data_IF_482210986198
#
_entry.id   IF_482210986198
#
_cell.length_a   1.000
_cell.length_b   1.000
_cell.length_c   1.000
_cell.angle_alpha   90.00
_cell.angle_beta   90.00
_cell.angle_gamma   90.00
#
_symmetry.space_group_name_H-M   'P 1'
#
loop_
_entity.id
_entity.type
_entity.pdbx_description
1 polymer ?
#
# COMPACT_ATOMS: atom_id res chain seq x y z
N UNK A 1 -28.31 53.55 11.39
CA UNK A 1 -26.98 52.54 11.61
C UNK A 1 -26.24 53.19 11.53
N UNK A 2 -25.14 52.55 12.63
CA UNK A 2 -23.53 53.11 12.69
C UNK A 2 -22.75 52.54 11.72
N UNK A 3 -21.85 52.88 11.32
CA UNK A 3 -20.74 52.13 10.75
C UNK A 3 -19.80 51.09 11.22
N UNK A 4 -19.51 50.06 10.94
CA UNK A 4 -18.17 49.65 11.86
C UNK A 4 -17.24 49.57 12.10
N UNK A 5 -16.55 49.58 12.91
CA UNK A 5 -14.96 50.12 13.72
C UNK A 5 -13.87 49.33 12.72
N UNK A 6 -13.27 50.03 12.37
CA UNK A 6 -11.61 49.80 11.97
C UNK A 6 -10.94 49.06 12.33
N UNK A 7 -10.44 48.01 12.04
CA UNK A 7 -9.23 47.05 12.49
C UNK A 7 -7.81 48.06 12.48
N UNK A 8 -7.33 47.64 13.61
CA UNK A 8 -5.83 48.83 13.42
C UNK A 8 -5.23 47.09 13.39
N UNK A 9 -3.55 47.25 12.58
CA UNK A 9 -3.12 46.02 12.23
C UNK A 9 -1.78 45.92 13.66
N UNK A 10 -2.03 44.97 14.12
CA UNK A 10 -1.19 44.24 15.14
C UNK A 10 0.58 44.60 14.91
N UNK A 11 1.15 45.12 15.94
CA UNK A 11 2.54 45.40 15.88
C UNK A 11 3.17 44.13 16.56
N UNK A 12 3.70 43.33 16.01
CA UNK A 12 4.42 42.12 16.49
C UNK A 12 5.89 42.51 16.89
N UNK A 13 5.65 42.93 18.28
CA UNK A 13 7.07 42.75 19.27
C UNK A 13 7.96 41.65 19.12
N UNK A 14 9.14 41.91 18.37
CA UNK A 14 10.37 41.02 18.48
C UNK A 14 11.05 41.39 20.07
N UNK A 15 11.16 40.79 20.62
CA UNK A 15 12.17 40.52 21.72
C UNK A 15 12.40 39.57 22.30
N UNK A 16 13.65 39.45 22.85
CA UNK A 16 14.22 38.00 23.66
C UNK A 16 14.57 37.20 22.37
N UNK A 17 15.71 36.70 22.39
CA UNK A 17 17.02 36.51 23.40
C UNK A 17 17.99 36.92 23.50
N UNK A 18 19.03 37.36 25.11
CA UNK A 18 19.86 37.56 24.96
C UNK A 18 20.89 36.34 25.12
N UNK A 19 22.21 36.17 24.38
CA UNK A 19 23.76 35.39 24.30
C UNK A 19 24.14 35.16 25.70
N UNK A 20 24.05 33.84 26.47
CA UNK A 20 24.75 34.06 27.70
C UNK A 20 26.24 32.94 27.42
N UNK A 21 27.79 33.57 27.65
CA UNK A 21 28.48 32.77 27.80
C UNK A 21 28.56 31.86 28.65
N UNK A 22 29.42 30.86 28.98
CA UNK A 22 29.79 29.95 29.57
C UNK A 22 31.27 30.46 30.14
N UNK A 23 30.74 30.22 31.57
CA UNK A 23 32.02 30.69 32.61
C UNK A 23 32.87 29.50 32.80
N UNK A 24 34.41 29.73 32.47
CA UNK A 24 35.94 28.48 32.87
C UNK A 24 35.50 28.32 34.38
N UNK A 25 35.50 27.07 34.43
CA UNK A 25 35.90 26.28 36.25
C UNK A 25 37.02 25.41 35.92
N UNK A 26 37.63 25.95 36.65
CA UNK A 26 39.19 25.77 36.88
C UNK A 26 39.60 24.85 38.05
N UNK A 27 40.89 23.64 37.69
CA UNK A 27 40.87 22.67 38.65
C UNK A 27 41.29 23.03 39.70
N UNK A 28 41.36 22.28 40.87
CA UNK A 28 42.63 21.52 42.28
C UNK A 28 41.23 21.27 42.98
N UNK A 29 41.26 20.47 44.32
CA UNK A 29 42.87 19.31 44.20
C UNK A 29 42.78 18.94 45.50
N UNK A 30 42.91 17.83 45.94
CA UNK A 30 43.14 16.95 47.10
C UNK A 30 42.51 17.33 48.40
N UNK A 31 41.76 16.42 49.73
CA UNK A 31 42.65 15.11 50.12
C UNK A 31 41.86 14.09 50.95
N UNK A 32 42.42 13.41 51.54
CA UNK A 32 41.92 12.07 52.30
C UNK A 32 41.12 12.42 53.29
N UNK A 33 40.03 10.93 53.47
CA UNK A 33 40.41 10.20 55.02
C UNK A 33 39.11 8.94 54.55
N UNK A 34 40.18 7.80 55.29
CA UNK A 34 40.09 6.55 54.97
C UNK A 34 38.63 5.85 55.99
N UNK A 35 38.49 4.27 55.87
CA UNK A 35 38.15 3.82 57.35
C UNK A 35 36.40 2.63 56.73
N UNK A 36 37.07 1.63 56.75
CA UNK A 36 35.88 0.72 57.36
C UNK A 36 35.67 -0.42 56.31
N UNK A 37 35.36 -1.37 55.80
CA UNK A 37 35.20 -2.97 56.28
C UNK A 37 34.02 -3.46 56.57
N UNK A 38 33.60 -4.21 55.92
CA UNK A 38 33.28 -5.92 55.98
C UNK A 38 32.47 -6.58 54.91
N UNK A 39 32.38 -7.58 54.72
CA UNK A 39 32.45 -8.64 53.25
C UNK A 39 30.65 -9.25 53.58
N UNK A 40 30.39 -10.06 52.88
CA UNK A 40 29.82 -10.39 51.20
C UNK A 40 28.81 -11.21 51.08
N UNK A 41 28.19 -10.68 50.06
CA UNK A 41 27.01 -11.73 49.81
C UNK A 41 27.70 -12.88 47.66
N UNK A 42 28.22 -13.44 47.82
CA UNK A 42 28.20 -14.38 46.49
C UNK A 42 26.72 -15.15 46.53
N UNK A 43 26.19 -15.47 45.65
CA UNK A 43 25.01 -16.59 44.58
C UNK A 43 24.03 -15.76 43.73
N UNK A 44 23.76 -16.42 42.63
CA UNK A 44 24.03 -17.30 42.12
C UNK A 44 24.11 -16.74 40.03
N UNK A 45 24.50 -18.11 39.95
CA UNK A 45 24.80 -18.30 37.90
C UNK A 45 22.99 -17.81 37.45
N UNK A 46 23.18 -18.05 36.12
CA UNK A 46 22.23 -17.97 35.40
C UNK A 46 23.08 -17.68 34.24
N UNK A 47 23.69 -18.31 33.25
CA UNK A 47 24.13 -18.82 31.47
C UNK A 47 23.12 -18.50 30.61
N UNK A 48 22.40 -18.32 29.87
CA UNK A 48 22.18 -18.24 28.43
C UNK A 48 22.46 -17.22 26.94
N UNK A 49 24.14 -17.86 27.18
CA UNK A 49 24.67 -17.70 25.84
C UNK A 49 24.46 -19.09 24.80
N UNK A 50 23.49 -18.42 24.17
CA UNK A 50 23.10 -19.61 22.88
C UNK A 50 21.90 -18.90 21.88
N UNK A 51 22.31 -17.72 21.06
CA UNK A 51 21.58 -17.66 20.44
C UNK A 51 22.54 -16.31 19.04
N UNK A 52 23.31 -16.05 19.02
CA UNK A 52 24.41 -15.10 18.53
C UNK A 52 24.94 -16.21 16.73
N UNK A 53 24.17 -16.97 15.96
CA UNK A 53 24.82 -17.64 14.96
C UNK A 53 23.51 -17.94 14.00
N UNK A 54 22.59 -16.79 13.13
CA UNK A 54 22.40 -17.16 12.28
C UNK A 54 22.14 -15.29 11.21
N UNK A 55 22.86 -14.71 11.23
CA UNK A 55 22.71 -13.62 10.65
C UNK A 55 24.22 -13.02 9.81
N UNK A 56 24.95 -14.30 9.82
CA UNK A 56 26.48 -14.25 8.59
C UNK A 56 26.71 -14.94 7.74
N UNK A 57 25.53 -14.66 6.36
CA UNK A 57 25.91 -15.21 4.86
C UNK A 57 24.56 -15.06 3.91
N UNK A 58 24.80 -13.86 3.31
CA UNK A 58 24.41 -13.32 2.17
C UNK A 58 25.53 -12.42 1.37
N UNK A 59 26.61 -13.32 0.95
CA UNK A 59 27.48 -12.79 0.05
C UNK A 59 26.50 -13.00 -1.44
N UNK A 60 26.30 -11.44 -1.91
CA UNK A 60 25.85 -11.27 -3.25
C UNK A 60 25.51 -9.55 -3.34
N UNK A 61 26.58 -9.52 -4.04
CA UNK A 61 26.88 -7.66 -4.61
C UNK A 61 26.03 -6.72 -3.61
N UNK A 62 26.00 -6.49 -2.42
CA UNK A 62 25.30 -5.37 -1.89
C UNK A 62 25.85 -3.70 -2.65
N UNK A 63 25.15 -3.18 -3.61
CA UNK A 63 25.20 -1.78 -3.91
C UNK A 63 25.07 -0.96 -2.63
N UNK A 64 26.38 -0.15 -2.46
CA UNK A 64 26.29 0.48 -1.11
C UNK A 64 24.95 1.81 -1.47
N UNK A 65 24.18 1.27 -1.49
CA UNK A 65 23.06 2.87 -1.86
C UNK A 65 23.55 4.14 -1.07
N UNK A 66 24.19 5.43 -1.63
CA UNK A 66 24.32 6.08 -0.95
C UNK A 66 22.96 7.05 -0.08
N UNK A 67 23.67 7.46 0.87
CA UNK A 67 22.10 7.90 2.06
C UNK A 67 21.74 9.34 0.55
N UNK A 68 20.76 9.46 1.17
CA UNK A 68 20.05 10.45 0.77
C UNK A 68 20.28 11.57 1.49
N UNK A 69 19.87 13.13 1.28
CA UNK A 69 20.14 14.10 2.13
C UNK A 69 19.49 14.29 2.74
N UNK A 70 18.33 14.01 3.23
CA UNK A 70 17.53 13.52 4.28
C UNK A 70 17.78 12.44 4.87
N UNK A 71 18.50 11.50 4.82
CA UNK A 71 18.45 10.50 6.03
C UNK A 71 19.83 10.96 6.44
N UNK A 72 20.73 11.70 5.49
CA UNK A 72 21.72 12.28 6.64
C UNK A 72 21.67 13.11 7.92
N UNK A 73 20.02 14.18 7.41
CA UNK A 73 19.71 15.07 8.39
C UNK A 73 19.32 14.20 9.54
N UNK A 74 18.43 13.08 9.03
CA UNK A 74 18.33 12.46 10.48
C UNK A 74 19.05 11.72 11.14
N UNK A 75 20.12 11.22 10.57
CA UNK A 75 21.54 10.47 11.38
C UNK A 75 21.68 11.48 12.31
N UNK A 76 21.64 12.17 11.92
CA UNK A 76 22.63 13.81 12.71
C UNK A 76 21.49 14.49 14.02
N UNK A 77 20.03 14.59 13.75
CA UNK A 77 18.54 15.46 14.03
C UNK A 77 17.75 13.90 15.08
N UNK A 78 18.10 12.76 14.99
CA UNK A 78 17.38 11.52 15.81
C UNK A 78 18.00 11.46 16.65
N UNK A 79 19.08 11.60 17.84
CA UNK A 79 19.68 11.14 18.71
C UNK A 79 19.26 12.36 19.45
N UNK A 80 19.14 13.87 18.97
CA UNK A 80 19.19 14.69 19.97
C UNK A 80 17.57 15.00 20.14
N UNK A 81 16.67 14.14 19.07
CA UNK A 81 14.90 14.31 19.58
C UNK A 81 14.69 13.30 20.62
N UNK A 82 15.85 11.95 20.04
CA UNK A 82 15.15 10.51 21.40
C UNK A 82 15.82 11.38 22.83
N UNK A 83 16.72 11.91 22.73
CA UNK A 83 17.18 12.63 24.10
C UNK A 83 16.14 13.66 24.44
N UNK A 84 15.70 14.09 23.93
CA UNK A 84 14.58 15.13 24.00
C UNK A 84 13.24 14.37 24.46
N UNK A 85 13.15 13.30 23.86
CA UNK A 85 11.61 12.47 23.80
C UNK A 85 12.24 10.99 24.14
N UNK A 86 12.05 10.72 25.14
CA UNK A 86 12.77 9.13 25.18
C UNK A 86 11.75 8.10 25.58
N UNK A 87 10.54 8.71 25.62
CA UNK A 87 8.82 8.63 25.66
C UNK A 87 8.39 8.54 24.22
N UNK A 88 8.78 9.09 23.14
CA UNK A 88 8.37 8.75 22.29
C UNK A 88 8.14 8.12 21.02
N UNK A 89 7.29 7.55 20.62
CA UNK A 89 6.84 6.40 19.46
C UNK A 89 7.55 6.60 18.22
N UNK A 90 8.69 5.83 17.67
CA UNK A 90 9.00 5.83 16.20
C UNK A 90 8.48 6.62 15.36
N UNK A 91 7.34 6.45 15.21
CA UNK A 91 6.57 7.47 14.35
C UNK A 91 6.26 8.47 14.54
N UNK A 92 6.20 8.85 15.73
CA UNK A 92 6.39 10.38 16.49
C UNK A 92 7.44 10.65 16.13
N UNK A 93 8.66 9.82 16.32
CA UNK A 93 10.25 10.84 16.19
C UNK A 93 9.97 11.28 15.00
N UNK A 94 9.41 10.41 13.62
CA UNK A 94 9.72 10.42 12.07
C UNK A 94 8.40 11.48 11.67
N UNK A 95 7.79 11.82 12.64
CA UNK A 95 6.53 13.13 11.87
C UNK A 95 7.49 14.52 12.36
N UNK A 96 8.08 14.18 13.51
CA UNK A 96 9.09 15.56 14.20
C UNK A 96 10.13 16.14 13.04
N UNK A 97 10.83 14.50 12.74
CA UNK A 97 12.03 14.54 11.75
C UNK A 97 11.44 15.84 10.28
N UNK A 98 10.52 14.99 9.94
CA UNK A 98 9.90 15.52 8.39
C UNK A 98 9.72 17.23 8.57
N UNK A 99 9.41 17.57 9.90
CA UNK A 99 8.67 18.81 10.20
C UNK A 99 9.73 20.03 9.99
N UNK A 100 10.52 18.86 11.08
CA UNK A 100 12.12 20.05 11.27
C UNK A 100 12.76 20.13 9.87
N UNK A 101 12.64 18.71 9.06
CA UNK A 101 13.57 19.18 7.51
C UNK A 101 12.60 20.07 6.90
N UNK A 102 11.12 20.27 6.72
CA UNK A 102 10.47 21.26 6.36
C UNK A 102 11.09 22.35 6.03
N UNK A 103 11.18 22.68 7.75
CA UNK A 103 11.26 23.98 8.71
C UNK A 103 12.92 24.65 8.34
N UNK A 104 13.70 23.40 8.19
CA UNK A 104 15.27 23.76 7.93
C UNK A 104 15.39 24.86 6.41
N UNK A 105 15.95 25.76 6.98
CA UNK A 105 16.76 26.75 5.78
C UNK A 105 16.75 25.97 4.59
N UNK A 106 17.16 26.69 3.09
CA UNK A 106 17.14 26.32 1.84
C UNK A 106 19.18 26.05 2.02
N UNK A 107 19.61 27.06 2.93
CA UNK A 107 21.24 27.07 2.76
C UNK A 107 21.40 25.09 3.16
N UNK A 108 20.82 25.55 4.72
CA UNK A 108 21.19 24.05 5.33
C UNK A 108 20.73 22.84 4.47
N UNK A 109 19.77 22.57 3.60
CA UNK A 109 19.67 21.48 2.99
C UNK A 109 20.47 21.36 1.88
N UNK A 110 21.23 22.66 1.20
CA UNK A 110 21.97 22.72 0.46
C UNK A 110 23.36 22.08 0.99
N UNK A 111 23.70 22.23 2.30
CA UNK A 111 24.87 21.80 2.90
C UNK A 111 25.02 19.42 2.95
N UNK A 112 23.82 19.72 3.72
CA UNK A 112 23.54 18.01 3.09
C UNK A 112 23.70 17.35 2.10
N UNK A 113 23.11 18.38 0.85
CA UNK A 113 23.02 17.84 -0.38
C UNK A 113 24.55 18.03 -0.79
N UNK A 114 25.47 18.81 -0.99
CA UNK A 114 27.02 18.72 -1.05
C UNK A 114 27.41 17.72 -0.01
N UNK A 115 27.41 17.38 1.42
CA UNK A 115 27.82 15.89 1.82
C UNK A 115 27.40 14.64 0.96
N UNK A 116 26.05 14.32 0.67
CA UNK A 116 25.77 13.22 -0.38
C UNK A 116 26.83 13.31 -1.70
N UNK A 117 27.11 14.60 -1.76
CA UNK A 117 27.63 14.18 -3.46
C UNK A 117 29.61 14.16 -3.24
N UNK A 118 29.55 14.31 -1.75
CA UNK A 118 31.14 13.92 -1.30
C UNK A 118 31.13 12.60 -0.94
N UNK A 119 29.92 12.20 -0.22
CA UNK A 119 29.57 10.34 -0.28
C UNK A 119 29.58 9.82 -1.68
N UNK A 120 28.87 10.18 -2.50
CA UNK A 120 28.56 9.62 -3.84
C UNK A 120 30.33 9.93 -4.68
N UNK A 121 31.14 10.65 -4.29
CA UNK A 121 32.05 11.12 -5.03
C UNK A 121 32.96 9.78 -4.16
N UNK A 122 33.06 9.79 -2.91
CA UNK A 122 33.54 8.46 -2.62
C UNK A 122 33.66 7.10 -2.16
N UNK A 123 32.21 7.00 -2.66
CA UNK A 123 31.57 5.28 -3.49
C UNK A 123 31.98 4.71 -4.81
N UNK A 124 32.81 5.89 -5.60
CA UNK A 124 33.23 5.00 -6.59
C UNK A 124 32.82 4.84 -7.94
N UNK A 125 31.35 4.64 -7.26
CA UNK A 125 30.34 4.20 -8.52
C UNK A 125 29.63 5.49 -9.23
N UNK A 126 30.32 5.75 -10.67
CA UNK A 126 28.99 7.08 -11.17
C UNK A 126 28.28 6.65 -12.30
N UNK A 127 27.55 5.35 -12.09
CA UNK A 127 26.67 4.74 -13.24
C UNK A 127 24.95 4.94 -12.43
N UNK A 128 24.84 5.76 -11.91
CA UNK A 128 23.24 5.96 -12.06
C UNK A 128 22.66 7.44 -11.59
N UNK A 129 23.37 8.19 -12.76
CA UNK A 129 22.63 9.28 -12.85
C UNK A 129 21.77 9.45 -13.71
N UNK A 130 20.45 9.03 -13.40
CA UNK A 130 19.59 9.13 -14.78
C UNK A 130 18.31 9.45 -13.44
N UNK A 131 18.05 10.24 -13.23
CA UNK A 131 16.66 10.97 -12.53
C UNK A 131 16.84 12.87 -13.12
N UNK A 132 16.45 13.40 -13.69
CA UNK A 132 16.56 14.82 -13.46
C UNK A 132 16.24 15.89 -12.42
N UNK A 133 16.71 16.54 -11.52
CA UNK A 133 16.12 17.45 -10.74
C UNK A 133 15.87 18.71 -11.52
N UNK A 134 14.39 18.44 -12.17
CA UNK A 134 13.88 19.53 -12.66
C UNK A 134 12.94 20.01 -11.34
N UNK A 135 13.76 20.74 -10.68
CA UNK A 135 13.35 21.86 -9.41
C UNK A 135 12.78 23.01 -11.00
N UNK A 136 11.64 22.70 -11.06
CA UNK A 136 10.28 24.20 -11.25
C UNK A 136 9.43 23.52 -11.81
N UNK A 137 8.24 23.76 -10.98
CA UNK A 137 7.15 22.71 -11.80
C UNK A 137 5.84 23.01 -10.55
N UNK A 138 5.63 23.76 -9.05
CA UNK A 138 4.69 24.16 -8.35
C UNK A 138 3.54 24.31 -9.26
N UNK A 139 2.76 23.57 -9.54
CA UNK A 139 1.21 23.42 -10.09
C UNK A 139 0.60 23.64 -8.36
N UNK A 140 0.09 24.48 -8.36
CA UNK A 140 -0.78 25.09 -7.56
C UNK A 140 -1.73 24.12 -7.27
N UNK A 141 -2.49 24.17 -5.94
CA UNK A 141 -3.50 23.29 -5.63
C UNK A 141 -4.74 24.03 -6.68
N UNK A 142 -5.30 23.21 -7.19
CA UNK A 142 -6.79 23.85 -8.48
C UNK A 142 -7.63 24.02 -6.67
N UNK A 143 -8.22 25.13 -6.66
CA UNK A 143 -9.19 25.42 -5.71
C UNK A 143 -10.15 25.05 -6.26
N UNK A 144 -11.00 23.85 -6.25
CA UNK A 144 -12.19 23.37 -7.00
C UNK A 144 -13.19 24.30 -6.49
N UNK A 145 -13.08 25.09 -7.17
CA UNK A 145 -14.52 26.23 -7.61
C UNK A 145 -16.19 25.55 -7.39
N UNK A 146 -16.66 25.46 -5.96
CA UNK A 146 -17.56 24.57 -6.00
C UNK A 146 -18.63 25.48 -6.39
N UNK A 147 -19.25 25.16 -7.66
CA UNK A 147 -20.29 25.97 -8.89
C UNK A 147 -21.58 25.58 -7.54
N UNK A 148 -22.14 26.79 -6.93
CA UNK A 148 -23.19 26.78 -6.47
C UNK A 148 -24.41 26.04 -7.17
N UNK A 149 -25.16 25.27 -7.29
CA UNK A 149 -26.24 24.68 -8.21
C UNK A 149 -27.32 23.67 -7.02
N UNK A 150 -28.32 24.96 -7.35
CA UNK A 150 -29.80 24.88 -6.67
C UNK A 150 -30.08 23.56 -5.96
N UNK A 151 -30.31 24.04 -4.45
CA UNK A 151 -31.38 23.29 -3.96
C UNK A 151 -32.75 23.57 -4.48
N UNK A 152 -33.38 23.11 -5.15
CA UNK A 152 -34.99 23.62 -5.16
C UNK A 152 -36.05 22.68 -4.06
N UNK A 153 -36.66 22.97 -3.87
CA UNK A 153 -37.75 22.82 -2.86
C UNK A 153 -38.45 21.93 -3.09
N UNK A 154 -39.04 20.74 -2.60
CA UNK A 154 -40.42 20.41 -2.29
C UNK A 154 -40.42 19.86 -1.13
N UNK A 155 -41.20 20.50 0.03
CA UNK A 155 -42.41 20.53 0.55
C UNK A 155 -43.58 19.48 1.20
N UNK A 156 -43.76 20.02 2.43
CA UNK A 156 -44.60 19.15 3.06
C UNK A 156 -45.12 17.68 3.49
N UNK A 157 -45.16 17.29 4.58
CA UNK A 157 -46.09 17.16 5.43
C UNK A 157 -46.44 16.81 6.79
N UNK A 158 -47.40 17.44 7.13
CA UNK A 158 -47.74 17.83 8.71
C UNK A 158 -47.17 16.73 9.67
N UNK A 159 -47.84 17.97 10.87
CA UNK A 159 -47.81 17.26 12.54
C UNK A 159 -48.61 16.29 13.00
N UNK A 160 -48.07 15.53 14.27
CA UNK A 160 -48.73 15.20 14.94
C UNK A 160 -48.39 14.84 16.24
N UNK A 161 -48.30 15.27 17.35
CA UNK A 161 -47.12 14.95 18.97
C UNK A 161 -48.30 13.67 19.55
N UNK A 162 -47.43 12.68 19.98
CA UNK A 162 -48.00 12.28 21.02
C UNK A 162 -46.71 12.33 22.29
N UNK A 163 -46.56 12.79 23.41
CA UNK A 163 -46.24 12.14 24.72
C UNK A 163 -46.66 10.64 24.67
N UNK A 164 -45.98 9.41 25.45
CA UNK A 164 -46.19 8.55 25.84
C UNK A 164 -45.41 7.40 26.62
N UNK A 165 -44.60 7.37 27.71
CA UNK A 165 -44.49 6.77 29.08
C UNK A 165 -44.73 5.74 28.61
N UNK A 166 -44.43 4.79 28.54
CA UNK A 166 -44.26 3.12 28.96
C UNK A 166 -43.18 2.10 29.02
N UNK A 167 -42.78 2.06 30.83
CA UNK A 167 -41.51 0.85 31.08
C UNK A 167 -42.00 0.08 30.15
N UNK A 168 -40.41 -0.54 29.40
CA UNK A 168 -40.53 -1.54 29.67
C UNK A 168 -39.61 -2.67 30.23
N UNK A 169 -40.29 -3.82 31.28
CA UNK A 169 -40.06 -4.49 31.45
C UNK A 169 -38.26 -5.37 31.20
N UNK A 170 -37.61 -5.82 31.93
CA UNK A 170 -36.14 -6.01 31.94
C UNK A 170 -36.61 -8.19 31.54
N UNK A 171 -35.72 -8.49 30.52
CA UNK A 171 -35.94 -9.81 30.27
C UNK A 171 -34.83 -10.32 31.48
N UNK A 172 -34.90 -11.29 31.69
CA UNK A 172 -34.26 -12.50 32.99
C UNK A 172 -32.53 -12.64 32.34
N UNK A 173 -31.55 -13.20 33.58
CA UNK A 173 -30.30 -13.32 32.62
C UNK A 173 -30.14 -14.94 32.76
N UNK A 174 -29.98 -15.27 31.22
CA UNK A 174 -29.93 -16.79 31.46
C UNK A 174 -29.15 -17.56 30.66
N UNK A 175 -28.25 -17.88 30.61
CA UNK A 175 -27.43 -19.27 29.61
C UNK A 175 -26.33 -18.66 28.81
N UNK A 176 -25.14 -18.59 29.40
CA UNK A 176 -23.90 -19.82 29.36
C UNK A 176 -24.23 -20.39 27.86
N UNK A 177 -23.53 -19.48 26.39
CA UNK A 177 -22.82 -20.59 25.68
C UNK A 177 -21.50 -20.71 25.87
N UNK A 178 -21.54 -21.95 25.99
CA UNK A 178 -19.67 -22.21 25.52
C UNK A 178 -19.71 -22.34 24.25
N UNK A 179 -19.10 -21.34 23.71
CA UNK A 179 -18.23 -21.23 22.15
C UNK A 179 -16.93 -22.06 22.11
N UNK A 180 -16.73 -23.05 21.86
CA UNK A 180 -15.66 -24.16 21.91
C UNK A 180 -14.59 -23.22 20.86
N UNK A 181 -13.37 -23.08 21.45
CA UNK A 181 -12.18 -23.15 20.31
C UNK A 181 -12.17 -23.90 18.94
N UNK A 182 -11.88 -23.53 17.88
CA UNK A 182 -12.11 -24.39 16.74
C UNK A 182 -11.97 -23.46 15.66
N UNK A 183 -10.78 -22.41 15.41
CA UNK A 183 -11.03 -22.32 14.22
C UNK A 183 -9.75 -20.97 14.40
N UNK A 184 -8.51 -21.19 14.83
CA UNK A 184 -7.21 -20.80 13.79
C UNK A 184 -6.94 -21.54 13.16
N UNK A 185 -7.85 -20.74 11.39
CA UNK A 185 -7.20 -20.25 10.72
C UNK A 185 -5.58 -19.57 10.82
N UNK A 186 -5.10 -20.83 10.20
CA UNK A 186 -3.54 -20.92 9.95
C UNK A 186 -3.26 -20.12 8.78
N UNK A 187 -3.52 -18.47 8.37
CA UNK A 187 -3.09 -18.20 7.51
C UNK A 187 -1.90 -17.86 7.32
N UNK A 188 -1.45 -19.09 6.91
CA UNK A 188 0.34 -19.63 6.69
C UNK A 188 0.49 -18.48 5.22
N UNK A 189 1.28 -17.07 5.85
CA UNK A 189 1.90 -16.46 4.42
C UNK A 189 2.64 -17.11 4.25
N UNK A 190 2.78 -18.37 3.09
CA UNK A 190 3.54 -19.43 2.95
C UNK A 190 4.29 -18.12 2.00
N UNK A 191 5.96 -18.16 2.66
CA UNK A 191 6.89 -17.86 1.74
C UNK A 191 6.69 -18.66 0.35
N UNK A 192 6.32 -18.46 -0.43
CA UNK A 192 6.38 -19.09 -1.75
C UNK A 192 7.79 -18.85 -2.54
N UNK A 193 9.02 -20.19 -2.23
CA UNK A 193 10.04 -20.14 -2.77
C UNK A 193 10.20 -19.97 -3.92
N UNK A 194 10.86 -19.15 -4.31
CA UNK A 194 11.35 -18.69 -5.73
C UNK A 194 11.74 -20.27 -6.48
N UNK A 195 11.88 -21.21 -5.99
CA UNK A 195 11.79 -22.45 -6.92
C UNK A 195 10.21 -22.99 -7.03
N UNK A 196 9.34 -22.27 -6.67
CA UNK A 196 8.12 -22.86 -7.24
C UNK A 196 7.71 -22.23 -8.65
N UNK A 197 8.01 -20.71 -8.86
CA UNK A 197 8.27 -19.84 -9.77
C UNK A 197 8.77 -20.49 -11.32
N UNK A 198 10.00 -21.10 -10.79
CA UNK A 198 10.55 -21.19 -11.77
C UNK A 198 10.28 -22.87 -12.36
N UNK A 199 9.44 -23.57 -11.27
CA UNK A 199 8.51 -24.88 -11.42
C UNK A 199 7.20 -24.96 -12.76
N UNK A 200 7.03 -23.33 -12.29
CA UNK A 200 5.59 -23.04 -13.42
C UNK A 200 6.17 -22.02 -14.91
N UNK A 201 7.19 -21.57 -14.66
CA UNK A 201 8.18 -21.05 -16.00
C UNK A 201 8.66 -22.05 -16.86
N UNK A 202 8.71 -23.94 -16.39
CA UNK A 202 9.31 -24.56 -17.08
C UNK A 202 7.83 -25.42 -17.66
N UNK A 203 7.19 -24.84 -18.03
CA UNK A 203 5.62 -25.51 -18.51
C UNK A 203 5.87 -26.01 -20.02
N UNK A 204 5.61 -27.24 -20.07
CA UNK A 204 6.03 -28.10 -21.29
C UNK A 204 4.57 -26.68 -22.71
N UNK A 205 4.63 -26.30 -22.95
CA UNK A 205 3.67 -25.30 -23.65
C UNK A 205 3.19 -26.30 -25.53
N UNK A 206 3.99 -27.46 -25.33
CA UNK A 206 3.80 -28.06 -26.71
C UNK A 206 2.49 -28.78 -26.75
N UNK A 207 2.61 -29.33 -25.46
CA UNK A 207 1.62 -30.43 -24.87
C UNK A 207 0.44 -29.22 -24.38
N UNK A 208 0.57 -28.80 -23.94
CA UNK A 208 -0.95 -27.80 -23.62
C UNK A 208 -0.57 -26.35 -24.07
N UNK A 209 -1.10 -25.62 -25.27
CA UNK A 209 -0.43 -24.37 -25.82
C UNK A 209 -1.39 -23.37 -24.86
N UNK A 210 -0.98 -22.11 -24.81
CA UNK A 210 -1.73 -20.80 -24.32
C UNK A 210 -3.26 -21.30 -24.54
N UNK A 211 -3.70 -20.53 -23.55
CA UNK A 211 -5.42 -20.76 -23.91
C UNK A 211 -5.84 -19.35 -24.07
N UNK A 212 -5.83 -18.44 -22.74
CA UNK A 212 -6.08 -16.72 -22.30
C UNK A 212 -4.81 -16.45 -21.26
N UNK A 213 -4.63 -15.14 -21.36
CA UNK A 213 -4.10 -14.49 -20.19
C UNK A 213 -4.69 -14.63 -19.35
N UNK A 214 -4.74 -15.02 -17.82
CA UNK A 214 -5.40 -14.62 -16.70
C UNK A 214 -5.36 -13.62 -15.86
N UNK A 215 -3.81 -13.07 -15.52
CA UNK A 215 -3.36 -12.05 -14.69
C UNK A 215 -2.13 -11.18 -15.35
N UNK A 216 -1.48 -9.97 -14.58
CA UNK A 216 -0.19 -9.62 -15.01
C UNK A 216 0.15 -9.94 -13.53
N UNK A 217 1.40 -10.15 -12.93
CA UNK A 217 1.72 -9.93 -11.87
C UNK A 217 3.29 -8.35 -12.31
N UNK A 218 2.35 -7.25 -11.57
CA UNK A 218 3.22 -6.11 -11.90
C UNK A 218 4.58 -5.78 -12.06
N UNK A 219 4.88 -6.42 -10.49
CA UNK A 219 5.82 -6.50 -9.74
C UNK A 219 7.08 -7.58 -10.64
N UNK A 220 6.68 -8.57 -10.85
CA UNK A 220 7.61 -9.56 -11.12
C UNK A 220 7.50 -9.55 -12.82
N UNK A 221 7.01 -9.13 -13.44
CA UNK A 221 6.43 -8.63 -15.19
C UNK A 221 6.28 -9.84 -15.86
N UNK A 222 5.11 -10.38 -15.21
CA UNK A 222 5.10 -12.26 -16.30
C UNK A 222 3.53 -12.01 -15.88
N UNK A 223 3.12 -12.56 -17.01
CA UNK A 223 1.81 -12.93 -17.36
C UNK A 223 1.29 -14.24 -16.54
N UNK A 224 0.32 -14.61 -16.37
CA UNK A 224 -0.43 -16.19 -15.54
C UNK A 224 -0.76 -16.86 -16.75
N UNK A 225 -0.96 -17.30 -17.71
CA UNK A 225 -1.49 -17.97 -18.82
C UNK A 225 -2.33 -19.18 -18.53
N UNK A 226 -3.45 -19.46 -18.94
CA UNK A 226 -4.46 -20.58 -18.88
C UNK A 226 -3.84 -21.25 -20.14
N UNK A 227 -3.33 -22.67 -20.04
CA UNK A 227 -3.51 -23.71 -20.47
C UNK A 227 -4.38 -24.58 -21.26
N UNK A 228 -4.69 -24.97 -22.52
CA UNK A 228 -5.72 -25.63 -23.32
C UNK A 228 -5.77 -26.91 -22.66
N UNK A 229 -7.19 -27.73 -22.40
CA UNK A 229 -7.30 -28.76 -21.55
C UNK A 229 -6.43 -29.17 -20.47
N UNK A 230 -6.30 -28.19 -19.27
CA UNK A 230 -6.00 -28.34 -18.40
C UNK A 230 -6.86 -27.85 -17.25
N UNK A 231 -7.04 -27.52 -16.00
CA UNK A 231 -7.77 -27.15 -14.76
C UNK A 231 -6.49 -25.63 -15.00
N UNK A 232 -7.96 -24.82 -14.11
CA UNK A 232 -7.01 -23.36 -13.80
C UNK A 232 -5.96 -22.95 -13.19
N UNK A 233 -6.01 -24.43 -11.89
CA UNK A 233 -4.30 -25.00 -10.94
C UNK A 233 -3.33 -24.69 -11.92
N UNK A 234 -3.44 -25.39 -12.95
CA UNK A 234 -2.13 -25.92 -13.90
C UNK A 234 -1.96 -24.77 -14.76
N UNK A 235 -2.04 -23.47 -14.67
CA UNK A 235 -1.72 -22.23 -15.14
C UNK A 235 -0.32 -22.26 -15.24
N UNK A 236 0.69 -21.96 -16.60
CA UNK A 236 1.68 -21.29 -16.83
C UNK A 236 2.70 -19.98 -16.34
N UNK A 237 3.35 -19.29 -16.37
CA UNK A 237 4.03 -18.26 -16.19
C UNK A 237 4.72 -17.69 -17.33
N UNK A 238 4.29 -16.74 -17.94
CA UNK A 238 5.10 -16.18 -19.11
C UNK A 238 5.69 -14.86 -18.91
N UNK A 239 6.92 -14.38 -19.15
CA UNK A 239 7.28 -13.59 -18.98
C UNK A 239 6.30 -12.18 -19.64
N UNK A 240 6.45 -10.24 -19.22
CA UNK A 240 5.41 -10.16 -20.06
C UNK A 240 6.41 -9.04 -20.75
N UNK A 241 7.80 -9.03 -20.59
CA UNK A 241 8.38 -8.47 -21.92
C UNK A 241 8.67 -9.28 -22.51
N UNK A 242 8.79 -10.32 -22.42
CA UNK A 242 9.38 -11.23 -23.86
C UNK A 242 7.61 -11.43 -24.69
N UNK A 243 6.36 -10.90 -24.12
CA UNK A 243 5.42 -11.44 -25.03
C UNK A 243 5.33 -9.86 -25.27
N UNK A 244 5.82 -9.25 -24.75
CA UNK A 244 5.48 -7.05 -25.42
C UNK A 244 6.26 -7.22 -26.17
N UNK A 245 8.00 -7.80 -26.56
CA UNK A 245 8.93 -7.60 -27.18
C UNK A 245 8.51 -8.40 -28.68
N UNK A 246 7.63 -9.28 -28.81
CA UNK A 246 6.86 -9.53 -30.24
C UNK A 246 6.33 -8.58 -30.87
N UNK A 247 5.60 -7.38 -30.02
CA UNK A 247 4.91 -6.59 -30.65
C UNK A 247 6.09 -5.59 -31.28
N UNK A 248 7.54 -5.73 -30.87
CA UNK A 248 7.98 -4.55 -31.41
C UNK A 248 9.32 -5.36 -32.29
N UNK A 249 9.50 -6.25 -32.60
CA UNK A 249 10.38 -7.16 -33.40
C UNK A 249 8.98 -7.29 -35.00
N UNK A 250 10.22 -6.89 -35.39
CA UNK A 250 9.59 -6.38 -37.24
C UNK A 250 8.99 -8.64 -37.60
N UNK A 251 8.29 -8.77 -38.14
CA UNK A 251 7.64 -10.15 -37.93
C UNK A 251 8.74 -11.12 -38.58
N UNK A 252 9.71 -11.02 -39.13
CA UNK A 252 10.79 -12.01 -38.88
C UNK A 252 11.35 -12.71 -37.86
N UNK A 253 11.54 -12.22 -36.79
CA UNK A 253 12.23 -13.11 -35.49
C UNK A 253 11.59 -13.65 -34.55
N UNK A 254 11.04 -15.42 -34.61
CA UNK A 254 10.15 -16.05 -34.40
C UNK A 254 10.46 -16.07 -33.00
N UNK A 255 10.67 -15.45 -32.08
CA UNK A 255 10.89 -15.18 -30.19
C UNK A 255 9.76 -16.39 -30.33
N UNK A 256 10.27 -17.56 -29.58
CA UNK A 256 9.30 -18.88 -28.78
C UNK A 256 8.35 -18.29 -27.96
N UNK A 257 7.68 -16.96 -27.77
CA UNK A 257 6.39 -16.90 -26.90
C UNK A 257 5.73 -17.77 -26.61
N UNK A 258 4.78 -18.39 -25.81
CA UNK A 258 3.76 -19.48 -25.98
C UNK A 258 2.68 -18.45 -26.42
N UNK A 259 2.20 -16.90 -25.99
CA UNK A 259 1.83 -16.42 -25.82
C UNK A 259 1.75 -15.46 -27.11
N UNK A 260 0.26 -15.38 -27.97
CA UNK A 260 0.47 -14.37 -29.37
C UNK A 260 0.01 -13.40 -29.12
N UNK A 261 0.41 -12.02 -29.98
CA UNK A 261 0.11 -10.65 -30.14
C UNK A 261 -1.26 -10.33 -29.28
N UNK A 262 -2.42 -11.41 -29.77
CA UNK A 262 -3.64 -11.48 -29.79
C UNK A 262 -3.85 -11.54 -28.80
N UNK A 263 -3.22 -12.26 -27.83
CA UNK A 263 -3.89 -12.64 -26.56
C UNK A 263 -3.74 -11.42 -25.24
N UNK A 264 -2.58 -10.88 -26.06
CA UNK A 264 -2.05 -9.54 -24.99
C UNK A 264 -2.68 -8.58 -25.19
N UNK A 265 -3.02 -8.12 -26.70
CA UNK A 265 -4.09 -7.41 -27.07
C UNK A 265 -5.58 -7.52 -27.02
N UNK A 266 -5.95 -8.86 -26.77
CA UNK A 266 -7.24 -8.92 -26.18
C UNK A 266 -7.65 -8.46 -24.44
N UNK A 267 -6.35 -9.16 -23.58
CA UNK A 267 -6.43 -8.94 -22.38
C UNK A 267 -6.40 -7.39 -21.65
N UNK A 268 -5.17 -6.53 -22.40
CA UNK A 268 -5.21 -5.39 -22.35
C UNK A 268 -6.59 -4.25 -22.90
N UNK A 269 -7.01 -4.92 -23.84
CA UNK A 269 -8.11 -4.33 -24.19
C UNK A 269 -9.43 -4.65 -22.87
N UNK A 270 -9.30 -6.11 -22.61
CA UNK A 270 -10.45 -6.15 -21.35
C UNK A 270 -10.25 -5.16 -20.43
N UNK A 271 -8.53 -5.11 -20.08
CA UNK A 271 -8.44 -4.72 -18.89
C UNK A 271 -8.79 -3.24 -18.86
N UNK A 272 -8.58 -2.21 -20.12
CA UNK A 272 -8.95 -0.79 -20.27
C UNK A 272 -10.58 -0.88 -20.34
N UNK A 273 -11.31 -1.61 -21.13
CA UNK A 273 -12.69 -1.90 -20.87
C UNK A 273 -13.42 -2.06 -19.51
N UNK A 274 -12.68 -3.19 -18.64
CA UNK A 274 -13.28 -3.37 -17.20
C UNK A 274 -12.85 -1.82 -16.49
N UNK A 275 -11.69 -1.22 -16.84
CA UNK A 275 -11.54 0.25 -15.69
C UNK A 275 -12.60 1.25 -16.21
N UNK A 276 -12.77 1.28 -17.55
CA UNK A 276 -13.57 2.31 -18.21
C UNK A 276 -15.53 2.15 -17.22
N UNK A 277 -15.72 0.92 -17.64
CA UNK A 277 -17.06 0.13 -17.31
C UNK A 277 -17.13 1.13 -15.22
N UNK A 278 -15.93 0.37 -14.77
CA UNK A 278 -15.77 0.60 -13.08
C UNK A 278 -16.10 2.27 -13.11
N UNK A 279 -15.18 3.13 -13.92
CA UNK A 279 -15.57 4.88 -13.74
C UNK A 279 -16.70 4.85 -14.17
N UNK A 280 -17.37 4.27 -15.12
CA UNK A 280 -18.51 5.01 -15.35
C UNK A 280 -19.30 4.25 -14.79
N UNK A 281 -19.96 3.45 -14.29
CA UNK A 281 -21.03 3.60 -13.26
C UNK A 281 -20.23 3.61 -11.65
N UNK A 282 -19.26 4.47 -11.60
CA UNK A 282 -18.54 5.21 -10.17
C UNK A 282 -19.70 6.51 -9.93
N UNK A 283 -19.93 6.65 -9.18
CA UNK A 283 -20.92 7.94 -8.58
C UNK A 283 -20.92 7.87 -7.17
N UNK A 284 -19.63 9.24 -7.03
CA UNK A 284 -19.46 9.64 -4.79
C UNK A 284 -19.00 8.71 -4.43
N UNK A 285 -18.06 7.82 -4.75
CA UNK A 285 -17.23 6.46 -4.40
C UNK A 285 -17.90 5.49 -4.40
N UNK A 286 -19.42 5.39 -4.85
CA UNK A 286 -20.49 3.95 -5.06
C UNK A 286 -19.73 3.41 -6.39
N UNK A 287 -20.33 2.22 -6.74
CA UNK A 287 -20.63 1.58 -7.54
C UNK A 287 -21.71 1.27 -7.68
N UNK A 288 -22.59 2.07 -8.54
CA UNK A 288 -23.95 1.60 -9.22
C UNK A 288 -24.01 0.37 -9.87
N UNK A 289 -24.53 -0.94 -9.28
CA UNK A 289 -25.00 -1.72 -10.47
C UNK A 289 -26.10 -2.57 -10.47
N UNK A 290 -27.12 -1.28 -10.70
CA UNK A 290 -28.59 -1.88 -10.56
C UNK A 290 -29.05 -1.85 -12.19
N UNK A 291 -28.39 -0.89 -13.18
CA UNK A 291 -28.94 -0.58 -14.46
C UNK A 291 -27.64 -1.90 -15.45
N UNK A 292 -27.40 -2.34 -15.57
CA UNK A 292 -25.98 -3.34 -15.95
C UNK A 292 -26.71 -3.71 -17.22
N UNK A 293 -26.36 -3.64 -18.28
CA UNK A 293 -26.49 -4.48 -19.42
C UNK A 293 -25.93 -6.04 -19.24
N UNK A 294 -26.81 -6.87 -19.69
CA UNK A 294 -26.65 -8.43 -20.01
C UNK A 294 -25.48 -8.58 -21.11
N UNK A 295 -24.14 -8.97 -19.96
CA UNK A 295 -22.96 -9.40 -20.36
C UNK A 295 -22.27 -8.44 -20.45
N UNK A 296 -22.31 -7.16 -19.05
CA UNK A 296 -21.47 -6.31 -18.64
C UNK A 296 -20.15 -6.87 -18.16
N UNK A 297 -19.10 -5.93 -18.84
CA UNK A 297 -17.79 -6.80 -17.59
C UNK A 297 -17.62 -6.68 -15.95
N UNK A 298 -19.22 -5.95 -15.09
CA UNK A 298 -19.38 -5.66 -14.37
C UNK A 298 -20.59 -6.34 -13.52
N UNK A 299 -20.91 -8.06 -14.39
CA UNK A 299 -21.71 -8.71 -14.43
C UNK A 299 -21.31 -9.27 -13.14
N UNK A 300 -19.80 -9.81 -12.88
CA UNK A 300 -19.60 -10.34 -11.56
C UNK A 300 -19.60 -9.52 -10.34
N UNK A 301 -19.12 -7.95 -10.81
CA UNK A 301 -19.41 -7.63 -9.08
C UNK A 301 -20.57 -7.47 -8.96
N UNK A 302 -21.94 -6.99 -10.11
CA UNK A 302 -23.21 -7.47 -9.12
C UNK A 302 -23.06 -8.64 -8.93
N UNK A 303 -22.72 -10.24 -9.20
CA UNK A 303 -23.16 -10.95 -8.45
C UNK A 303 -22.22 -10.97 -7.16
N UNK A 304 -21.28 -10.77 -6.75
CA UNK A 304 -20.96 -10.47 -5.52
C UNK A 304 -21.17 -9.45 -4.59
N UNK A 305 -22.29 -8.55 -4.99
CA UNK A 305 -22.90 -7.38 -4.74
C UNK A 305 -23.77 -8.26 -3.62
N UNK A 306 -25.24 -9.16 -4.92
CA UNK A 306 -25.98 -9.98 -4.07
C UNK A 306 -25.87 -10.99 -3.15
N UNK A 307 -24.98 -11.84 -3.67
CA UNK A 307 -24.49 -12.88 -2.55
C UNK A 307 -24.06 -11.85 -1.17
N UNK A 308 -23.90 -10.53 -1.06
CA UNK A 308 -23.51 -9.95 0.27
C UNK A 308 -24.69 -9.63 1.01
N UNK A 309 -26.18 -9.63 -0.22
CA UNK A 309 -27.42 -8.86 0.80
C UNK A 309 -27.95 -10.04 1.56
N UNK A 310 -28.67 -9.56 2.87
CA UNK A 310 -29.14 -10.30 3.93
C UNK A 310 -29.50 -11.77 3.57
N UNK A 311 -29.44 -12.70 4.21
CA UNK A 311 -29.74 -13.81 3.72
C UNK A 311 -28.67 -14.91 2.60
N UNK A 312 -28.00 -14.26 2.09
CA UNK A 312 -27.08 -15.05 1.19
C UNK A 312 -25.77 -15.57 2.24
N UNK A 313 -24.66 -16.17 2.00
CA UNK A 313 -23.54 -16.52 2.56
C UNK A 313 -22.56 -15.63 3.21
N UNK A 314 -22.53 -14.74 2.05
CA UNK A 314 -22.03 -13.59 2.52
C UNK A 314 -21.73 -12.61 3.25
N UNK A 315 -23.30 -12.49 3.41
CA UNK A 315 -23.90 -11.58 4.11
C UNK A 315 -23.25 -11.60 5.78
N UNK A 316 -22.73 -13.02 6.29
CA UNK A 316 -22.48 -13.24 7.54
C UNK A 316 -21.17 -12.91 8.08
N UNK A 317 -20.63 -12.66 6.80
CA UNK A 317 -19.14 -11.50 6.85
C UNK A 317 -19.46 -10.01 7.31
N UNK A 318 -18.77 -9.90 8.26
CA UNK A 318 -19.29 -8.44 8.75
C UNK A 318 -18.89 -7.18 7.67
N UNK A 319 -20.09 -6.09 7.40
CA UNK A 319 -20.19 -4.64 7.32
C UNK A 319 -19.51 -3.98 6.88
N UNK A 320 -18.20 -3.90 7.70
CA UNK A 320 -16.93 -3.22 7.24
C UNK A 320 -16.10 -3.93 6.22
N UNK A 321 -16.16 -4.78 5.25
CA UNK A 321 -16.24 -4.75 3.91
C UNK A 321 -17.44 -4.58 2.40
N UNK A 322 -18.85 -3.76 2.92
CA UNK A 322 -19.09 -3.16 1.77
C UNK A 322 -18.40 -2.76 0.73
N UNK A 323 -17.16 -2.11 1.68
CA UNK A 323 -16.59 -1.03 0.47
C UNK A 323 -15.46 -2.55 0.09
N UNK A 324 -16.17 -2.49 -1.73
CA UNK A 324 -14.88 -3.21 -2.27
C UNK A 324 -13.84 -3.32 -2.48
N UNK A 325 -12.76 -3.67 -1.26
CA UNK A 325 -11.63 -3.15 -1.20
C UNK A 325 -11.07 -3.09 -2.39
N UNK A 326 -9.92 -2.61 -3.19
CA UNK A 326 -9.57 -2.92 -3.72
C UNK A 326 -8.79 -4.30 -4.73
N UNK A 327 -8.39 -5.40 -3.87
CA UNK A 327 -8.56 -6.93 -3.74
C UNK A 327 -9.61 -7.68 -4.66
N UNK A 328 -10.93 -6.88 -4.14
CA UNK A 328 -11.84 -7.81 -4.54
C UNK A 328 -12.31 -7.75 -6.01
N UNK A 329 -11.89 -6.18 -6.70
CA UNK A 329 -12.40 -5.66 -7.83
C UNK A 329 -11.21 -5.93 -8.80
N UNK A 330 -10.14 -7.24 -8.32
CA UNK A 330 -8.53 -8.00 -9.43
C UNK A 330 -9.92 -8.79 -9.50
N UNK A 331 -9.81 -9.50 -8.39
CA UNK A 331 -11.03 -10.86 -8.34
C UNK A 331 -12.04 -10.99 -9.18
N UNK A 332 -12.89 -9.59 -9.04
CA UNK A 332 -14.26 -9.72 -10.49
C UNK A 332 -13.03 -9.58 -11.60
N UNK A 333 -12.49 -9.14 -11.62
CA UNK A 333 -12.09 -8.71 -12.95
C UNK A 333 -11.38 -10.06 -13.56
N UNK A 334 -11.08 -11.02 -12.68
CA UNK A 334 -10.18 -12.41 -13.31
C UNK A 334 -11.75 -13.11 -13.54
N UNK A 335 -12.85 -13.20 -12.49
CA UNK A 335 -13.93 -14.11 -13.01
C UNK A 335 -14.48 -13.87 -14.18
N UNK A 336 -14.59 -12.82 -14.13
CA UNK A 336 -15.21 -12.12 -16.00
C UNK A 336 -14.44 -12.82 -16.72
N UNK A 337 -12.75 -12.64 -16.89
CA UNK A 337 -12.08 -12.55 -18.10
C UNK A 337 -11.80 -14.19 -18.13
N UNK A 338 -11.98 -14.86 -17.36
CA UNK A 338 -12.45 -16.20 -17.23
C UNK A 338 -13.82 -17.21 -17.64
N UNK A 339 -15.13 -16.27 -17.41
CA UNK A 339 -16.07 -16.05 -17.98
C UNK A 339 -16.44 -15.80 -19.54
N UNK A 340 -15.61 -14.58 -19.53
CA UNK A 340 -15.65 -14.25 -21.41
C UNK A 340 -15.22 -15.46 -21.83
N UNK A 341 -13.50 -15.92 -22.00
CA UNK A 341 -13.16 -17.10 -22.13
C UNK A 341 -13.70 -18.33 -22.11
N UNK A 342 -14.76 -18.74 -21.53
CA UNK A 342 -15.65 -19.76 -21.37
C UNK A 342 -16.96 -19.48 -22.71
N UNK A 343 -17.52 -18.19 -22.42
CA UNK A 343 -18.28 -18.05 -23.41
C UNK A 343 -17.49 -18.20 -25.06
N UNK A 344 -16.36 -17.69 -25.50
CA UNK A 344 -15.60 -17.83 -26.78
C UNK A 344 -15.65 -19.02 -26.91
N UNK A 345 -14.61 -19.93 -26.38
CA UNK A 345 -14.81 -21.54 -26.39
C UNK A 345 -16.42 -22.09 -26.40
N UNK A 346 -17.39 -21.87 -25.41
CA UNK A 346 -18.57 -22.68 -26.04
C UNK A 346 -19.33 -22.54 -27.49
N UNK A 347 -19.23 -20.60 -27.35
CA UNK A 347 -19.93 -20.17 -29.07
C UNK A 347 -18.79 -20.71 -30.26
N UNK A 348 -17.13 -21.06 -30.24
CA UNK A 348 -16.88 -22.18 -31.31
C UNK A 348 -17.63 -23.22 -31.49
N UNK A 349 -17.83 -24.07 -30.38
CA UNK A 349 -17.94 -25.44 -30.31
C UNK A 349 -19.20 -25.59 -31.22
N UNK A 350 -20.00 -24.95 -31.55
CA UNK A 350 -21.32 -24.48 -31.98
C UNK A 350 -21.29 -24.52 -33.25
N UNK A 351 -20.01 -24.10 -33.68
CA UNK A 351 -20.38 -23.20 -35.14
C UNK A 351 -19.65 -24.79 -36.02
N UNK A 352 -19.00 -25.24 -35.14
CA UNK A 352 -18.17 -26.45 -35.66
C UNK A 352 -19.14 -27.82 -36.37
N UNK A 353 -20.50 -27.98 -35.78
CA UNK A 353 -21.07 -28.67 -35.60
C UNK A 353 -22.45 -28.84 -36.94
N UNK A 354 -22.22 -27.45 -37.75
CA UNK A 354 -23.57 -26.82 -38.50
C UNK A 354 -22.62 -27.12 -39.72
#
# INVERSE_FOLDING_TARGET
MPPPPRREPLVNKKRILARAAPASRSVTGTDATAGGLASPNEKVLGSAADKAGKHAASTGSSHKVVKTAYQLFCEELRPTLVAENPKASMPELSRLLASAWRATSVEDKAAYAAMRADLMAAAGDPAISGIPATAEGRKEPKKRVRSEGGKQASKTKDEAASDGESEKPCPPPSSKRLRAAAATEAHDSGEETEDDDKLRMECDWTKHPAAFIISENVKKGHYLVARKGLPLTDYGVVCSRTAKLQRMAESGTNTACPVSLSMVEDFEAFGKRFRMDVHGAQDDNELDLEDLPPGSTLEMCALLGKLREPGYELASRGRSDIWMKLPLLATCRLLQLVLDAERRLAGRSQRTEE
#
